data_IF_969002169510
#
_entry.id   IF_969002169510
#
_cell.length_a   1.000
_cell.length_b   1.000
_cell.length_c   1.000
_cell.angle_alpha   90.00
_cell.angle_beta   90.00
_cell.angle_gamma   90.00
#
_symmetry.space_group_name_H-M   'P 1'
#
loop_
_entity.id
_entity.type
_entity.pdbx_description
1 polymer ?
#
# COMPACT_ATOMS: atom_id res chain seq x y z
N UNK A 1 0.03 30.01 9.30
CA UNK A 1 0.82 28.90 9.39
C UNK A 1 1.16 28.82 7.84
N UNK A 2 1.82 29.94 7.43
CA UNK A 2 1.98 30.24 5.97
C UNK A 2 3.35 30.78 6.17
N UNK A 3 4.66 30.53 5.50
CA UNK A 3 6.17 31.30 5.31
C UNK A 3 6.82 30.07 4.81
N UNK A 4 6.50 29.09 5.01
CA UNK A 4 7.53 27.36 4.59
C UNK A 4 7.19 26.70 2.97
N UNK A 5 6.16 26.77 2.62
CA UNK A 5 5.48 26.37 1.45
C UNK A 5 6.31 26.98 0.28
N UNK A 6 6.74 28.20 0.39
CA UNK A 6 7.17 28.80 -1.19
C UNK A 6 8.96 27.87 -1.51
N UNK A 7 9.49 27.49 -0.45
CA UNK A 7 10.99 26.70 -0.57
C UNK A 7 10.56 25.18 -1.53
N UNK A 8 9.72 24.65 -1.23
CA UNK A 8 9.61 23.70 -1.43
C UNK A 8 9.08 23.42 -3.06
N UNK A 9 9.85 22.36 -3.77
CA UNK A 9 9.80 21.83 -5.29
C UNK A 9 8.22 21.18 -5.22
N UNK A 10 7.82 21.41 -6.45
CA UNK A 10 6.41 20.18 -6.81
C UNK A 10 6.53 19.10 -6.27
N UNK A 11 7.63 18.43 -6.57
CA UNK A 11 8.08 16.87 -5.83
C UNK A 11 8.19 17.15 -4.49
N UNK A 12 8.48 17.64 -3.60
CA UNK A 12 8.41 17.16 -2.49
C UNK A 12 7.27 18.08 -1.70
N UNK A 13 6.51 19.02 -2.19
CA UNK A 13 5.00 18.80 -1.72
C UNK A 13 4.53 17.84 -2.05
N UNK A 14 4.22 17.38 -3.29
CA UNK A 14 3.46 15.73 -3.56
C UNK A 14 3.76 14.88 -2.29
N UNK A 15 4.85 14.49 -2.29
CA UNK A 15 5.30 13.76 -1.14
C UNK A 15 5.52 14.19 0.29
N UNK A 16 5.28 15.42 0.59
CA UNK A 16 4.56 15.53 1.79
C UNK A 16 2.47 15.43 1.99
N UNK A 17 2.61 15.86 0.52
CA UNK A 17 0.84 15.32 0.86
C UNK A 17 0.27 14.40 0.96
N UNK A 18 1.31 12.79 0.07
CA UNK A 18 1.10 11.25 0.32
C UNK A 18 1.60 11.10 2.18
N UNK A 19 2.41 11.62 2.25
CA UNK A 19 2.76 11.21 3.87
C UNK A 19 1.89 12.00 4.88
N UNK A 20 1.08 13.53 4.57
CA UNK A 20 -0.14 13.54 5.47
C UNK A 20 -1.24 12.96 5.36
N UNK A 21 -1.92 12.70 4.28
CA UNK A 21 -2.29 11.54 4.14
C UNK A 21 -2.44 10.36 4.83
N UNK A 22 -1.59 9.44 4.65
CA UNK A 22 -0.72 8.44 5.23
C UNK A 22 -1.16 8.31 6.66
N UNK A 23 -0.61 9.82 7.39
CA UNK A 23 -0.40 9.99 8.45
C UNK A 23 -2.10 9.89 8.88
N UNK A 24 -3.06 10.34 8.23
CA UNK A 24 -4.42 10.50 8.36
C UNK A 24 -4.87 9.37 8.39
N UNK A 25 -5.01 8.85 7.17
CA UNK A 25 -5.53 7.37 7.21
C UNK A 25 -4.91 6.34 8.59
N UNK A 26 -3.79 6.44 8.85
CA UNK A 26 -3.12 5.75 10.00
C UNK A 26 -3.91 6.49 11.05
N UNK A 27 -4.02 7.06 11.76
CA UNK A 27 -4.48 8.20 12.61
C UNK A 27 -6.33 7.73 12.90
N UNK A 28 -6.69 7.74 11.50
CA UNK A 28 -8.39 7.29 11.32
C UNK A 28 -8.72 5.81 12.09
N UNK A 29 -7.34 4.81 11.12
CA UNK A 29 -7.65 3.60 11.19
C UNK A 29 -7.55 2.72 12.91
N UNK A 30 -6.49 3.59 13.44
CA UNK A 30 -6.27 3.26 15.26
C UNK A 30 -7.26 3.99 16.04
N UNK A 31 -7.70 4.83 15.28
CA UNK A 31 -9.05 5.49 15.97
C UNK A 31 -10.28 4.75 15.86
N UNK A 32 -10.54 4.35 14.68
CA UNK A 32 -11.28 3.23 14.44
C UNK A 32 -11.32 1.84 15.03
N UNK A 33 -9.86 1.35 15.26
CA UNK A 33 -9.46 0.24 16.19
C UNK A 33 -9.83 0.07 17.36
N UNK A 34 -9.91 1.58 18.38
CA UNK A 34 -10.33 1.78 19.82
C UNK A 34 -11.56 1.75 19.87
N UNK A 35 -12.51 2.54 18.87
CA UNK A 35 -13.79 2.49 19.53
C UNK A 35 -14.47 0.95 19.16
N UNK A 36 -13.74 0.17 18.03
CA UNK A 36 -14.46 -1.06 17.97
C UNK A 36 -14.10 -1.72 19.08
N UNK A 37 -13.04 -1.88 19.54
CA UNK A 37 -12.19 -2.48 21.33
C UNK A 37 -13.38 -1.79 22.16
N UNK A 38 -13.57 -0.63 22.40
CA UNK A 38 -14.68 -0.16 23.11
C UNK A 38 -16.14 -0.61 22.93
N UNK A 39 -16.92 -0.78 21.84
CA UNK A 39 -18.16 -1.13 21.70
C UNK A 39 -18.17 -2.86 21.84
N UNK A 40 -16.90 -3.80 21.20
CA UNK A 40 -16.94 -5.24 21.70
C UNK A 40 -17.07 -5.19 23.21
N UNK A 41 -16.28 -4.62 24.07
CA UNK A 41 -16.50 -4.51 25.14
C UNK A 41 -18.18 -4.26 26.39
N UNK A 42 -18.46 -3.12 25.24
CA UNK A 42 -19.98 -2.59 25.82
C UNK A 42 -20.78 -3.72 25.47
N UNK A 43 -20.80 -4.31 24.26
CA UNK A 43 -21.66 -5.45 24.06
C UNK A 43 -21.43 -6.44 24.96
N UNK A 44 -20.10 -7.00 25.14
CA UNK A 44 -19.82 -8.12 25.94
C UNK A 44 -20.63 -7.88 27.58
N UNK A 45 -20.48 -6.87 28.24
CA UNK A 45 -20.85 -6.21 29.33
C UNK A 45 -22.54 -6.19 28.95
N UNK A 46 -23.26 -5.37 28.01
CA UNK A 46 -24.70 -6.12 27.74
C UNK A 46 -24.60 -7.43 28.13
N UNK A 47 -24.31 -7.72 26.97
CA UNK A 47 -24.78 -9.56 26.87
C UNK A 47 -24.37 -10.36 28.32
N UNK A 48 -23.42 -9.87 29.18
CA UNK A 48 -23.24 -10.86 30.08
C UNK A 48 -24.22 -10.21 31.21
N UNK A 49 -24.88 -8.77 31.59
CA UNK A 49 -25.95 -8.26 32.39
C UNK A 49 -27.68 -9.03 31.75
N UNK A 50 -27.96 -8.83 30.42
CA UNK A 50 -28.93 -9.39 30.18
C UNK A 50 -28.93 -10.88 30.43
N UNK A 51 -28.23 -11.84 30.67
CA UNK A 51 -28.03 -13.49 30.74
C UNK A 51 -28.05 -13.11 32.07
N UNK A 52 -27.28 -12.36 32.94
CA UNK A 52 -27.45 -12.87 34.69
C UNK A 52 -28.85 -12.39 34.66
N UNK A 53 -29.65 -11.23 33.81
CA UNK A 53 -30.82 -10.54 34.24
C UNK A 53 -31.97 -12.00 33.95
N UNK A 54 -32.07 -12.38 32.81
CA UNK A 54 -32.80 -13.84 32.72
C UNK A 54 -32.00 -14.84 33.76
N UNK A 55 -31.56 -15.07 34.09
CA UNK A 55 -30.90 -16.58 34.89
C UNK A 55 -31.50 -15.82 36.22
N UNK A 56 -31.79 -14.47 36.78
CA UNK A 56 -32.15 -14.59 38.05
C UNK A 56 -33.65 -14.15 38.02
N UNK A 57 -34.54 -13.64 37.54
CA UNK A 57 -35.74 -13.27 37.12
C UNK A 57 -36.16 -14.36 35.54
N UNK A 58 -36.90 -15.64 35.42
CA UNK A 58 -36.96 -16.05 34.49
C UNK A 58 -38.06 -15.42 33.59
N UNK A 59 -39.32 -14.73 34.44
CA UNK A 59 -40.27 -14.47 33.96
C UNK A 59 -40.22 -13.04 32.40
N UNK A 60 -38.81 -12.12 32.95
CA UNK A 60 -38.35 -11.38 31.76
C UNK A 60 -37.84 -11.95 30.45
N UNK A 61 -37.66 -13.19 30.24
CA UNK A 61 -37.07 -13.84 29.56
C UNK A 61 -37.49 -13.78 28.11
N UNK A 62 -39.01 -13.41 27.99
CA UNK A 62 -39.89 -13.43 27.06
C UNK A 62 -39.43 -11.65 26.11
N UNK A 63 -38.87 -10.54 27.64
CA UNK A 63 -38.92 -9.19 26.77
C UNK A 63 -37.37 -8.78 26.41
N UNK A 64 -36.52 -10.09 27.15
CA UNK A 64 -35.28 -9.68 27.62
C UNK A 64 -34.32 -10.35 26.49
N UNK A 65 -35.12 -11.63 25.43
CA UNK A 65 -34.41 -12.37 24.94
C UNK A 65 -34.24 -11.71 23.52
N UNK A 66 -35.23 -11.05 22.56
CA UNK A 66 -35.11 -10.69 21.62
C UNK A 66 -33.60 -9.34 21.88
N UNK A 67 -33.92 -8.43 22.79
CA UNK A 67 -32.81 -7.80 23.10
C UNK A 67 -31.17 -8.69 23.26
N UNK A 68 -30.92 -9.43 23.61
CA UNK A 68 -29.83 -10.76 23.70
C UNK A 68 -29.72 -10.97 22.48
N UNK A 69 -30.38 -11.28 21.10
CA UNK A 69 -30.24 -11.40 20.47
C UNK A 69 -30.05 -10.57 19.42
N UNK A 70 -30.31 -9.35 19.34
CA UNK A 70 -29.42 -7.53 18.89
C UNK A 70 -28.41 -7.63 19.38
N UNK A 71 -28.01 -7.89 20.39
CA UNK A 71 -26.68 -7.72 20.85
C UNK A 71 -25.69 -8.42 20.59
N UNK A 72 -26.12 -9.57 20.50
CA UNK A 72 -25.42 -11.18 19.69
C UNK A 72 -24.96 -10.88 18.50
N UNK A 73 -26.24 -10.82 17.37
CA UNK A 73 -25.72 -10.10 16.09
C UNK A 73 -24.75 -8.74 15.99
N UNK A 74 -24.72 -7.85 16.46
CA UNK A 74 -23.87 -6.94 16.32
C UNK A 74 -22.10 -7.57 16.99
N UNK A 75 -22.36 -8.40 17.89
CA UNK A 75 -20.90 -8.74 18.37
C UNK A 75 -20.60 -9.46 17.33
N UNK A 76 -21.08 -10.66 16.28
CA UNK A 76 -21.16 -11.44 15.43
C UNK A 76 -20.55 -10.43 14.68
N UNK A 77 -21.27 -9.79 14.07
CA UNK A 77 -20.77 -8.57 13.02
C UNK A 77 -19.35 -8.22 13.08
N UNK A 78 -18.93 -7.84 14.39
CA UNK A 78 -17.78 -7.36 14.64
C UNK A 78 -16.58 -7.96 14.76
N UNK A 79 -16.88 -9.30 15.08
CA UNK A 79 -16.43 -10.64 15.13
C UNK A 79 -15.98 -11.08 13.90
N UNK A 80 -16.70 -10.92 12.55
CA UNK A 80 -16.97 -11.24 11.40
C UNK A 80 -15.49 -10.14 10.46
N UNK A 81 -15.56 -9.01 11.35
CA UNK A 81 -15.25 -7.92 10.51
C UNK A 81 -13.47 -7.94 11.14
N UNK A 82 -13.07 -8.35 12.46
CA UNK A 82 -12.04 -8.87 12.83
C UNK A 82 -11.38 -10.29 12.15
N UNK A 83 -12.37 -11.21 12.02
CA UNK A 83 -11.54 -12.19 11.26
C UNK A 83 -11.33 -11.94 9.88
N UNK A 84 -12.08 -10.82 9.34
CA UNK A 84 -11.51 -10.50 7.80
C UNK A 84 -10.49 -9.59 7.29
N UNK A 85 -10.27 -8.90 8.45
CA UNK A 85 -9.15 -7.89 8.68
C UNK A 85 -7.95 -8.93 8.94
N UNK A 86 -7.94 -10.36 9.58
CA UNK A 86 -6.99 -11.32 9.69
C UNK A 86 -6.94 -11.90 8.72
N UNK A 87 -7.45 -12.53 8.31
CA UNK A 87 -7.77 -13.39 7.00
C UNK A 87 -6.82 -12.57 5.89
N UNK A 88 -7.22 -11.22 5.46
CA UNK A 88 -6.32 -9.93 4.71
C UNK A 88 -5.21 -10.11 4.96
N UNK A 89 -4.42 -9.82 6.48
CA UNK A 89 -3.25 -10.06 6.52
C UNK A 89 -2.86 -11.57 6.21
N UNK A 90 -2.91 -12.52 6.35
CA UNK A 90 -2.63 -13.76 6.25
C UNK A 90 -2.33 -14.25 5.06
N UNK A 91 -2.86 -13.25 3.84
CA UNK A 91 -3.09 -13.86 2.39
C UNK A 91 -3.51 -15.01 1.62
N UNK A 92 -4.45 -14.73 2.79
CA UNK A 92 -5.38 -16.20 2.79
C UNK A 92 -6.95 -16.26 1.73
N UNK A 93 -6.48 -15.48 0.77
CA UNK A 93 -7.33 -15.70 -0.42
C UNK A 93 -8.52 -16.64 -0.33
N UNK A 94 -8.19 -17.88 -0.55
CA UNK A 94 -9.56 -19.07 -0.71
C UNK A 94 -9.63 -19.50 0.52
N UNK A 95 -10.65 -18.80 1.01
CA UNK A 95 -11.74 -20.12 2.52
C UNK A 95 -11.92 -21.26 1.64
N UNK A 96 -11.53 -22.25 1.02
CA UNK A 96 -11.24 -23.52 0.87
C UNK A 96 -12.71 -24.44 1.91
N UNK A 97 -12.04 -24.07 3.44
CA UNK A 97 -13.19 -24.47 4.52
C UNK A 97 -13.71 -23.53 5.41
N UNK A 98 -14.09 -22.37 5.24
CA UNK A 98 -14.60 -21.37 6.30
C UNK A 98 -13.37 -20.95 7.63
N UNK A 99 -12.41 -21.44 7.03
CA UNK A 99 -11.74 -21.32 8.57
C UNK A 99 -11.98 -20.16 9.05
N UNK A 100 -12.25 -19.54 9.87
CA UNK A 100 -12.14 -18.54 11.17
C UNK A 100 -11.16 -18.69 12.50
N UNK A 101 -10.49 -20.09 12.57
CA UNK A 101 -9.48 -19.81 13.32
C UNK A 101 -8.38 -19.04 13.48
N UNK A 102 -8.26 -18.09 14.94
CA UNK A 102 -7.41 -16.94 15.01
C UNK A 102 -6.15 -17.33 15.07
N UNK A 103 -6.28 -18.82 15.77
CA UNK A 103 -4.82 -19.53 16.08
C UNK A 103 -4.15 -20.05 15.00
N UNK A 104 -4.75 -20.85 13.76
CA UNK A 104 -4.58 -21.08 12.56
C UNK A 104 -4.26 -19.67 12.29
N UNK A 105 -4.74 -18.94 11.96
CA UNK A 105 -4.23 -17.56 10.97
C UNK A 105 -3.00 -17.09 11.45
N UNK A 106 -2.63 -17.19 13.11
CA UNK A 106 -1.24 -16.41 13.46
C UNK A 106 -0.65 -17.38 12.95
N UNK A 107 -0.65 -18.83 13.12
CA UNK A 107 0.61 -19.94 12.57
C UNK A 107 0.63 -19.72 11.13
N UNK A 108 -0.14 -19.66 10.56
CA UNK A 108 0.05 -19.44 8.97
C UNK A 108 1.44 -17.92 8.47
N UNK A 109 0.88 -17.21 9.64
CA UNK A 109 1.35 -15.88 9.21
C UNK A 109 2.87 -15.71 9.92
N UNK A 110 3.05 -16.24 10.83
CA UNK A 110 4.19 -16.73 11.08
C UNK A 110 5.02 -17.57 10.12
N UNK A 111 4.40 -19.07 9.48
CA UNK A 111 5.07 -19.66 8.91
C UNK A 111 6.01 -19.56 7.61
N UNK A 112 4.75 -18.08 7.31
CA UNK A 112 5.00 -17.28 5.94
C UNK A 112 5.64 -16.74 6.08
N UNK A 113 6.10 -15.83 7.38
CA UNK A 113 7.38 -15.30 7.75
C UNK A 113 8.48 -16.00 7.80
N UNK A 114 8.76 -16.91 7.99
CA UNK A 114 10.00 -17.68 8.64
C UNK A 114 10.04 -18.53 7.27
N UNK A 115 9.38 -18.77 5.83
CA UNK A 115 9.76 -19.09 4.80
C UNK A 115 10.39 -17.70 3.87
N UNK A 116 9.70 -16.69 3.95
CA UNK A 116 10.58 -15.61 3.39
C UNK A 116 11.84 -14.89 3.56
N UNK A 117 11.57 -15.55 4.72
CA UNK A 117 12.62 -14.52 5.57
C UNK A 117 14.33 -15.36 4.78
N UNK A 118 15.56 -14.81 4.21
CA UNK A 118 16.39 -14.87 3.65
C UNK A 118 17.63 -14.99 4.68
N UNK A 119 18.03 -16.34 4.99
CA UNK A 119 18.62 -16.59 5.93
C UNK A 119 20.00 -16.00 5.91
N UNK A 120 20.96 -16.43 5.04
CA UNK A 120 21.83 -16.27 4.13
C UNK A 120 22.14 -15.82 2.96
N UNK A 121 22.76 -14.95 2.75
CA UNK A 121 23.40 -14.41 1.46
C UNK A 121 25.19 -14.25 1.24
N UNK A 122 25.90 -14.07 -0.17
CA UNK A 122 27.33 -14.33 -0.32
C UNK A 122 27.68 -12.78 -0.87
N UNK A 123 27.95 -11.81 0.17
CA UNK A 123 28.43 -10.75 -0.06
C UNK A 123 29.45 -10.37 -1.52
N UNK A 124 28.61 -9.45 -2.61
CA UNK A 124 29.17 -9.75 -3.93
C UNK A 124 30.76 -9.07 -3.62
N UNK A 125 30.97 -8.04 -2.84
CA UNK A 125 32.47 -7.23 -2.91
C UNK A 125 33.20 -8.62 -2.10
N UNK A 126 33.29 -8.35 -0.76
CA UNK A 126 34.31 -9.43 -0.06
C UNK A 126 34.36 -10.85 0.21
N UNK A 127 33.18 -11.18 -0.37
CA UNK A 127 32.70 -13.19 -0.87
C UNK A 127 32.57 -13.66 0.64
N UNK A 128 32.20 -13.08 1.52
CA UNK A 128 31.92 -13.76 3.11
C UNK A 128 30.51 -13.62 2.65
N UNK A 129 29.93 -14.85 4.22
CA UNK A 129 28.46 -15.08 3.90
C UNK A 129 28.16 -14.32 5.15
N UNK A 130 27.29 -13.61 4.96
CA UNK A 130 26.09 -12.77 5.37
C UNK A 130 24.69 -13.77 6.38
N UNK A 131 24.69 -13.18 7.91
CA UNK A 131 24.25 -13.96 7.93
C UNK A 131 22.84 -12.82 9.07
N UNK A 132 23.59 -11.78 9.84
CA UNK A 132 22.62 -10.60 10.29
C UNK A 132 21.68 -10.07 9.19
N UNK A 133 20.64 -8.94 9.46
CA UNK A 133 19.79 -8.72 8.80
C UNK A 133 20.65 -7.09 7.65
N UNK A 134 21.51 -6.69 8.61
CA UNK A 134 22.61 -5.63 8.39
C UNK A 134 23.38 -6.08 7.19
N UNK A 135 23.73 -7.28 7.52
CA UNK A 135 25.11 -7.69 6.36
C UNK A 135 24.38 -7.82 5.09
N UNK A 136 22.76 -8.69 5.22
CA UNK A 136 22.35 -9.28 4.04
C UNK A 136 21.49 -8.47 3.49
N UNK A 137 21.32 -6.52 3.92
CA UNK A 137 20.92 -5.75 3.33
C UNK A 137 21.75 -4.93 2.39
N UNK A 138 22.85 -4.84 3.24
CA UNK A 138 24.11 -4.13 2.47
C UNK A 138 24.95 -5.01 1.28
N UNK A 139 24.76 -6.12 1.34
CA UNK A 139 25.19 -7.37 0.54
C UNK A 139 24.18 -7.27 -0.79
N UNK A 140 22.70 -6.79 -0.41
CA UNK A 140 21.56 -7.30 -1.27
C UNK A 140 21.95 -5.63 -2.17
N UNK A 141 21.62 -4.65 -1.15
CA UNK A 141 22.17 -2.93 -2.04
C UNK A 141 23.38 -3.04 -2.70
N UNK A 142 24.87 -3.89 -2.13
CA UNK A 142 26.07 -3.80 -3.06
C UNK A 142 25.77 -4.20 -4.55
N UNK A 143 24.85 -5.60 -4.51
CA UNK A 143 25.14 -6.49 -5.66
C UNK A 143 23.90 -5.61 -6.75
N UNK A 144 22.53 -5.39 -6.35
CA UNK A 144 21.99 -4.62 -7.57
C UNK A 144 22.10 -2.99 -7.91
N UNK A 145 22.84 -2.34 -6.49
CA UNK A 145 23.25 -1.00 -7.14
C UNK A 145 24.17 -1.29 -8.23
N UNK A 146 25.21 -2.71 -8.22
CA UNK A 146 26.02 -2.66 -9.39
C UNK A 146 25.83 -2.92 -10.52
N UNK A 147 24.07 -3.66 -9.66
CA UNK A 147 24.06 -4.47 -11.59
C UNK A 147 22.81 -4.02 -12.34
N UNK A 148 22.33 -2.69 -11.83
CA UNK A 148 21.77 -1.63 -12.41
C UNK A 148 22.45 -0.11 -12.55
N UNK A 149 23.67 -0.31 -12.38
CA UNK A 149 24.37 1.43 -12.58
C UNK A 149 24.73 1.05 -14.21
N UNK A 150 24.42 2.35 -14.65
CA UNK A 150 24.63 2.80 -15.65
C UNK A 150 25.90 2.23 -16.54
N UNK A 151 25.64 1.29 -17.60
CA UNK A 151 26.95 1.22 -18.23
C UNK A 151 26.88 2.01 -19.44
N UNK A 152 27.55 2.83 -20.02
CA UNK A 152 28.09 3.29 -20.98
C UNK A 152 28.11 2.53 -22.54
N UNK A 153 26.92 3.51 -22.67
CA UNK A 153 26.59 2.84 -24.05
C UNK A 153 27.24 3.47 -25.26
N UNK A 154 27.88 2.31 -26.69
CA UNK A 154 28.39 2.92 -27.45
C UNK A 154 27.12 3.70 -28.57
N UNK A 155 27.62 5.19 -29.00
CA UNK A 155 26.36 5.75 -29.50
C UNK A 155 26.42 5.59 -31.03
N UNK A 156 28.16 5.01 -31.22
CA UNK A 156 28.10 5.43 -32.83
C UNK A 156 27.32 3.32 -32.99
N UNK A 157 27.62 2.48 -32.59
CA UNK A 157 26.60 1.10 -32.37
C UNK A 157 25.58 1.47 -32.52
N UNK A 158 25.14 2.68 -31.72
CA UNK A 158 23.14 2.65 -31.83
C UNK A 158 23.23 3.14 -32.65
N UNK A 159 23.89 4.55 -33.54
CA UNK A 159 23.39 4.58 -35.14
C UNK A 159 23.08 3.97 -35.79
N UNK A 160 24.70 3.02 -36.34
CA UNK A 160 24.49 2.02 -36.94
C UNK A 160 22.99 1.33 -36.85
N UNK A 161 22.81 0.62 -35.80
CA UNK A 161 22.02 0.18 -35.70
C UNK A 161 20.43 0.60 -36.35
N UNK A 162 20.17 1.85 -35.50
CA UNK A 162 19.02 3.20 -35.71
C UNK A 162 18.64 3.57 -37.59
N UNK A 163 20.12 3.38 -38.39
CA UNK A 163 20.30 3.73 -39.36
C UNK A 163 19.65 2.51 -40.64
N UNK A 164 19.84 1.40 -40.17
CA UNK A 164 19.32 0.44 -40.90
C UNK A 164 18.00 0.04 -40.77
N UNK A 165 17.30 0.70 -40.61
CA UNK A 165 15.51 0.45 -40.10
C UNK A 165 15.18 1.28 -41.30
N UNK A 166 13.68 0.74 -41.79
CA UNK A 166 13.32 1.76 -42.51
C UNK A 166 12.26 2.47 -42.37
N UNK A 167 12.32 3.64 -43.13
CA UNK A 167 11.40 4.78 -42.74
C UNK A 167 10.06 4.68 -42.07
N UNK A 168 9.57 2.99 -43.08
CA UNK A 168 8.08 2.66 -42.62
C UNK A 168 7.70 2.45 -40.94
N UNK A 169 8.91 2.29 -40.10
CA UNK A 169 8.93 1.98 -38.62
C UNK A 169 8.90 3.02 -38.00
N UNK A 170 9.54 4.46 -38.56
CA UNK A 170 9.45 5.46 -38.15
C UNK A 170 8.00 5.96 -37.82
N UNK A 171 7.71 6.46 -36.55
CA UNK A 171 6.58 6.96 -35.89
C UNK A 171 6.67 8.36 -37.06
N UNK A 172 4.90 8.56 -37.85
CA UNK A 172 4.88 10.11 -38.28
C UNK A 172 5.08 11.07 -37.24
N UNK A 173 5.55 12.19 -37.96
CA UNK A 173 6.17 13.48 -36.86
C UNK A 173 5.06 13.94 -36.16
N UNK A 174 3.49 13.61 -36.55
CA UNK A 174 2.30 14.25 -36.09
C UNK A 174 2.54 13.25 -34.51
N UNK A 175 2.67 11.41 -34.59
CA UNK A 175 2.58 10.86 -33.80
C UNK A 175 3.61 10.98 -32.49
N UNK A 176 4.92 11.36 -33.42
CA UNK A 176 6.42 11.69 -32.38
C UNK A 176 5.57 12.89 -31.27
N UNK A 177 4.85 13.73 -32.48
CA UNK A 177 4.52 15.91 -31.09
C UNK A 177 3.86 14.74 -30.41
N UNK A 178 2.70 14.08 -31.17
CA UNK A 178 1.69 13.14 -29.97
C UNK A 178 1.82 12.25 -28.75
N UNK A 179 3.47 12.18 -28.81
CA UNK A 179 3.86 11.12 -27.81
C UNK A 179 4.40 12.14 -26.89
N UNK A 180 5.11 13.28 -27.01
CA UNK A 180 5.59 14.82 -26.46
C UNK A 180 4.81 15.43 -25.81
N UNK A 181 3.30 15.65 -25.82
CA UNK A 181 2.32 16.34 -25.69
C UNK A 181 2.27 15.71 -23.98
N UNK A 182 2.29 16.89 -23.43
CA UNK A 182 2.10 17.03 -22.08
C UNK A 182 0.47 16.50 -21.06
N UNK A 183 0.92 15.60 -20.35
CA UNK A 183 0.21 14.83 -19.59
C UNK A 183 -1.00 15.96 -19.10
N UNK A 184 -1.97 15.71 -19.84
CA UNK A 184 -3.77 16.15 -19.48
C UNK A 184 -4.02 15.51 -18.10
N UNK A 185 -5.05 16.54 -17.46
CA UNK A 185 -5.70 16.07 -16.23
C UNK A 185 -6.67 14.92 -16.28
N UNK A 186 -6.84 14.92 -17.36
CA UNK A 186 -8.21 13.72 -17.85
C UNK A 186 -7.41 12.50 -17.79
N UNK A 187 -6.34 12.63 -18.97
CA UNK A 187 -5.39 11.68 -18.76
C UNK A 187 -5.11 10.76 -17.40
N UNK A 188 -4.39 11.86 -16.27
CA UNK A 188 -4.36 11.38 -14.96
C UNK A 188 -5.33 10.90 -14.66
N UNK A 189 -6.39 11.30 -14.43
CA UNK A 189 -7.70 10.58 -13.82
C UNK A 189 -8.01 9.15 -14.57
N UNK A 190 -7.65 9.38 -15.64
CA UNK A 190 -7.95 7.92 -16.69
C UNK A 190 -6.56 7.20 -16.26
N UNK A 191 -5.46 7.49 -16.26
CA UNK A 191 -4.51 6.45 -15.83
C UNK A 191 -4.68 5.78 -14.27
N UNK A 192 -5.43 6.43 -13.27
CA UNK A 192 -5.56 5.91 -11.77
C UNK A 192 -6.71 5.57 -11.51
N UNK A 193 -7.99 5.79 -12.64
CA UNK A 193 -9.00 4.84 -12.71
C UNK A 193 -8.80 3.40 -12.94
N UNK A 194 -7.29 3.15 -13.40
CA UNK A 194 -7.28 1.82 -14.28
C UNK A 194 -6.70 0.98 -12.70
N UNK A 195 -6.17 1.87 -12.09
CA UNK A 195 -5.44 0.90 -10.82
C UNK A 195 -6.48 -0.11 -10.20
N UNK A 196 -6.08 -0.96 -9.86
CA UNK A 196 -7.05 -2.03 -9.41
C UNK A 196 -6.84 -1.91 -7.77
N UNK A 197 -8.33 -2.01 -7.70
CA UNK A 197 -9.44 -2.59 -6.03
C UNK A 197 -8.74 -3.56 -5.64
N UNK A 198 -8.33 -3.34 -3.92
CA UNK A 198 -7.91 -4.21 -2.73
C UNK A 198 -6.67 -4.74 -3.50
N UNK A 199 -5.52 -3.83 -3.71
CA UNK A 199 -4.21 -4.29 -4.11
C UNK A 199 -3.43 -3.88 -2.80
N UNK A 200 -2.57 -4.62 -2.82
CA UNK A 200 -1.47 -4.92 -1.68
C UNK A 200 -1.09 -2.88 -1.50
N UNK A 201 -1.11 -2.24 -0.55
CA UNK A 201 -0.21 -0.54 -0.73
C UNK A 201 1.42 -0.93 -1.17
N UNK A 202 1.89 0.34 -1.65
CA UNK A 202 3.58 0.31 -1.82
C UNK A 202 4.13 0.71 -0.47
N UNK A 203 5.58 1.15 -0.36
CA UNK A 203 6.25 1.41 0.80
C UNK A 203 5.54 2.58 1.75
N UNK A 204 4.90 3.43 0.35
CA UNK A 204 3.88 4.51 1.45
C UNK A 204 2.89 3.90 2.10
N UNK A 205 2.71 2.50 2.00
CA UNK A 205 1.52 1.94 2.51
C UNK A 205 -0.27 2.74 2.69
N UNK A 206 -0.36 2.97 1.38
CA UNK A 206 -1.32 3.53 0.96
C UNK A 206 -2.08 3.02 -0.57
N UNK A 207 -3.07 2.56 -0.27
CA UNK A 207 -3.85 1.27 -0.82
C UNK A 207 -4.49 2.29 -2.12
N UNK A 208 -4.35 1.64 -3.72
CA UNK A 208 -5.06 2.57 -4.58
C UNK A 208 -6.09 3.50 -4.39
N UNK A 209 -7.07 3.61 -3.71
CA UNK A 209 -8.28 3.86 -3.47
C UNK A 209 -7.96 4.79 -2.18
N UNK A 210 -7.22 5.29 -1.94
CA UNK A 210 -6.49 6.18 -1.40
C UNK A 210 -5.92 7.40 -2.67
N UNK A 211 -4.97 6.63 -3.10
CA UNK A 211 -4.57 7.04 -4.23
C UNK A 211 -5.74 7.65 -5.61
N UNK A 212 -6.76 7.20 -5.32
CA UNK A 212 -7.63 7.60 -6.51
C UNK A 212 -8.44 8.94 -5.71
N UNK A 213 -8.38 8.99 -4.45
CA UNK A 213 -8.74 10.38 -3.93
C UNK A 213 -7.98 11.37 -3.75
N UNK A 214 -6.66 10.96 -3.74
CA UNK A 214 -5.54 12.31 -3.72
C UNK A 214 -5.75 12.88 -4.89
N UNK A 215 -5.68 12.28 -6.51
CA UNK A 215 -5.94 12.59 -7.52
C UNK A 215 -7.55 13.22 -7.80
N UNK A 216 -8.66 12.62 -7.26
CA UNK A 216 -9.82 13.77 -7.50
C UNK A 216 -9.91 14.97 -6.74
N UNK A 217 -8.89 15.11 -5.48
CA UNK A 217 -8.99 16.29 -4.68
C UNK A 217 -8.98 17.37 -5.76
N UNK A 218 -9.85 18.37 -5.62
CA UNK A 218 -9.15 19.88 -6.47
C UNK A 218 -8.32 20.54 -6.12
N UNK A 219 -7.78 20.54 -4.92
CA UNK A 219 -6.67 20.94 -4.37
C UNK A 219 -5.31 20.43 -4.67
N UNK A 220 -5.29 19.18 -5.29
CA UNK A 220 -4.14 18.30 -5.95
C UNK A 220 -4.35 18.53 -7.04
N UNK A 221 -4.82 19.16 -8.03
CA UNK A 221 -4.64 18.68 -9.76
C UNK A 221 -3.73 19.69 -10.62
N UNK A 222 -3.47 20.98 -10.12
CA UNK A 222 -2.24 21.71 -10.38
C UNK A 222 -0.66 21.31 -10.61
N UNK A 223 -0.46 20.61 -8.62
CA UNK A 223 0.52 20.28 -8.28
C UNK A 223 0.95 18.62 -8.94
N UNK A 224 0.03 17.69 -9.07
CA UNK A 224 0.10 16.52 -10.08
C UNK A 224 0.38 16.92 -11.12
N UNK A 225 -0.62 17.57 -11.60
CA UNK A 225 0.25 18.03 -13.49
C UNK A 225 1.31 18.41 -13.79
N UNK A 226 2.06 19.86 -12.50
CA UNK A 226 2.89 19.70 -12.73
C UNK A 226 4.11 18.76 -12.59
N UNK A 227 3.97 18.03 -11.54
CA UNK A 227 4.81 16.91 -11.08
C UNK A 227 5.47 16.13 -11.96
N UNK A 228 3.82 15.58 -12.78
CA UNK A 228 4.12 14.44 -14.07
C UNK A 228 4.38 15.09 -15.23
N UNK A 229 4.50 16.21 -15.11
CA UNK A 229 4.74 17.13 -16.77
C UNK A 229 6.01 17.07 -16.75
N UNK A 230 6.70 17.25 -15.36
CA UNK A 230 8.31 18.14 -14.97
C UNK A 230 8.71 16.40 -15.00
N UNK A 231 8.35 15.34 -14.92
CA UNK A 231 8.87 14.06 -15.38
C UNK A 231 8.53 13.58 -16.44
N UNK A 232 8.05 14.31 -17.24
CA UNK A 232 8.00 13.66 -18.45
C UNK A 232 9.02 14.76 -19.36
N UNK A 233 8.83 15.92 -19.12
CA UNK A 233 9.51 17.29 -20.28
C UNK A 233 10.95 17.18 -19.59
N UNK A 234 10.99 17.57 -18.19
CA UNK A 234 12.47 17.73 -18.03
C UNK A 234 12.95 16.80 -17.37
N UNK A 235 12.64 15.46 -17.08
CA UNK A 235 13.31 14.26 -15.88
C UNK A 235 13.43 14.24 -14.79
N UNK A 236 12.78 15.40 -13.95
CA UNK A 236 13.06 15.57 -12.73
C UNK A 236 11.40 15.03 -12.18
N UNK A 237 12.03 13.83 -11.17
CA UNK A 237 11.27 12.95 -10.48
C UNK A 237 10.91 12.99 -8.76
N UNK A 238 10.45 12.59 -8.48
CA UNK A 238 9.82 12.76 -6.89
C UNK A 238 11.04 11.45 -6.27
N UNK A 239 11.79 11.82 -5.22
CA UNK A 239 12.66 10.83 -4.69
C UNK A 239 11.76 9.83 -4.38
N UNK A 240 10.59 9.84 -3.75
CA UNK A 240 9.62 8.47 -3.25
C UNK A 240 9.39 7.83 -4.56
N UNK A 241 9.55 8.07 -5.91
CA UNK A 241 9.77 6.95 -7.07
C UNK A 241 11.09 6.33 -6.99
N UNK A 242 12.08 6.56 -6.69
CA UNK A 242 13.12 5.67 -6.49
C UNK A 242 13.02 5.10 -4.97
N UNK A 243 12.65 4.86 -4.38
CA UNK A 243 12.48 4.05 -3.23
C UNK A 243 12.22 3.07 -3.41
N UNK A 244 13.30 1.76 -3.21
CA UNK A 244 13.21 0.44 -3.34
C UNK A 244 13.13 -0.25 -2.15
N UNK A 245 11.92 -0.98 -2.13
CA UNK A 245 11.55 -1.61 -0.88
C UNK A 245 12.63 -2.52 0.18
N UNK A 246 12.58 -1.61 1.31
CA UNK A 246 13.57 -2.96 2.12
C UNK A 246 12.12 -3.82 3.07
N UNK A 247 11.56 -3.42 3.14
CA UNK A 247 10.12 -4.19 3.73
C UNK A 247 10.21 -6.00 3.68
N UNK A 248 11.05 -6.23 2.60
CA UNK A 248 11.42 -7.83 2.75
C UNK A 248 11.67 -8.38 4.40
N UNK A 249 12.23 -7.76 5.08
CA UNK A 249 12.90 -7.72 6.27
C UNK A 249 11.97 -7.20 7.71
N UNK A 250 10.71 -7.60 8.03
CA UNK A 250 10.72 -7.35 9.41
C UNK A 250 9.50 -8.26 10.11
#
# INVERSE_FOLDING_TARGET
>A
MQSIDLLLSPQEKRDLVKSSVAQAAKSFSRRSALDLTKAKSLLHRKQAGITKSIATNPDLASTLSPQLSIVENQLASLQQYHVETVALRAGIRWREQGEISAGYLKRTVAQRQTRQTMKQLVHPVISAICSTSDELLDAAVGFYSNLYSPEPIDSEAVEDLLSSLPETLRLSDSDQRFLLNGITYDSLIQGVSRCPRRSSPGLDGLPYEILQLIFAHPACRDLLLQVYNDALLKGIFPSSWFELAPDLID
#
